data_IF_168946048140
#
_entry.id   IF_168946048140
#
_cell.length_a   1.000
_cell.length_b   1.000
_cell.length_c   1.000
_cell.angle_alpha   90.00
_cell.angle_beta   90.00
_cell.angle_gamma   90.00
#
_symmetry.space_group_name_H-M   'P 1'
#
loop_
_entity.id
_entity.type
_entity.pdbx_description
1 polymer ?
#
# COMPACT_ATOMS: atom_id res chain seq x y z
N UNK A 1 48.74 -43.89 -62.26
CA UNK A 1 47.98 -43.58 -63.83
C UNK A 1 46.87 -44.04 -63.47
N UNK A 2 45.74 -42.62 -63.52
CA UNK A 2 44.83 -42.85 -64.36
C UNK A 2 43.51 -43.73 -64.59
N UNK A 3 42.18 -43.21 -63.61
CA UNK A 3 41.59 -42.38 -63.57
C UNK A 3 40.27 -42.42 -63.05
N UNK A 4 39.22 -41.40 -62.71
CA UNK A 4 38.02 -40.83 -62.76
C UNK A 4 36.76 -41.97 -61.92
N UNK A 5 36.22 -41.83 -61.01
CA UNK A 5 34.44 -42.08 -61.39
C UNK A 5 33.73 -41.29 -62.20
N UNK A 6 32.55 -41.65 -62.29
CA UNK A 6 31.56 -41.07 -62.56
C UNK A 6 30.34 -41.49 -61.90
N UNK A 7 29.86 -40.78 -61.16
CA UNK A 7 28.52 -41.10 -60.64
C UNK A 7 27.65 -40.95 -61.84
N UNK A 8 25.99 -41.74 -61.82
CA UNK A 8 24.59 -40.85 -61.95
C UNK A 8 23.44 -41.49 -61.05
N UNK A 9 22.98 -40.57 -60.98
CA UNK A 9 21.79 -40.31 -60.32
C UNK A 9 20.74 -41.60 -60.62
N UNK A 10 19.57 -42.20 -59.79
CA UNK A 10 18.39 -41.90 -59.83
C UNK A 10 17.62 -42.80 -58.59
N UNK A 11 17.55 -42.11 -57.58
CA UNK A 11 16.29 -41.47 -57.38
C UNK A 11 14.44 -42.77 -57.12
N UNK A 12 13.93 -42.84 -55.79
CA UNK A 12 12.88 -43.24 -55.80
C UNK A 12 12.18 -45.35 -55.95
N UNK A 13 12.51 -45.34 -54.54
CA UNK A 13 11.59 -46.70 -54.26
C UNK A 13 11.28 -46.42 -52.50
N UNK A 14 10.81 -45.34 -51.95
CA UNK A 14 10.34 -45.08 -50.82
C UNK A 14 8.39 -45.00 -50.67
N UNK A 15 8.05 -45.55 -51.24
CA UNK A 15 6.42 -46.05 -51.12
C UNK A 15 6.27 -46.38 -49.90
N UNK A 16 5.99 -46.05 -48.47
CA UNK A 16 5.43 -46.46 -47.05
C UNK A 16 4.52 -45.19 -47.30
N UNK A 17 3.16 -45.50 -47.68
CA UNK A 17 2.16 -44.51 -47.92
C UNK A 17 1.84 -44.45 -46.44
N UNK A 18 2.65 -43.05 -45.54
CA UNK A 18 1.80 -42.19 -44.72
C UNK A 18 0.49 -41.86 -44.92
N UNK A 19 -0.90 -42.11 -44.57
CA UNK A 19 -1.78 -41.71 -44.64
C UNK A 19 -1.77 -40.28 -43.89
N UNK A 20 -2.29 -38.94 -43.92
CA UNK A 20 -2.07 -38.14 -42.93
C UNK A 20 -3.60 -38.51 -42.17
N UNK A 21 -3.68 -38.81 -40.80
CA UNK A 21 -4.51 -38.85 -39.86
C UNK A 21 -4.68 -37.42 -39.78
N UNK A 22 -6.28 -37.08 -39.74
CA UNK A 22 -6.77 -36.06 -39.03
C UNK A 22 -6.05 -35.83 -37.60
N UNK A 23 -5.81 -34.67 -37.68
CA UNK A 23 -5.70 -33.97 -35.99
C UNK A 23 -6.57 -33.27 -35.69
N UNK A 24 -7.17 -34.25 -34.89
CA UNK A 24 -8.94 -33.75 -34.12
C UNK A 24 -9.28 -34.44 -33.38
N UNK A 25 -8.40 -35.07 -32.68
CA UNK A 25 -8.57 -36.17 -31.38
C UNK A 25 -7.98 -36.27 -30.34
N UNK A 26 -7.19 -35.25 -29.51
CA UNK A 26 -6.53 -34.87 -28.41
C UNK A 26 -7.32 -34.18 -27.84
N UNK A 27 -8.26 -33.61 -27.40
CA UNK A 27 -9.16 -32.52 -26.59
C UNK A 27 -9.56 -33.81 -25.55
N UNK A 28 -8.89 -33.64 -24.10
CA UNK A 28 -9.56 -34.25 -23.24
C UNK A 28 -10.74 -33.61 -22.88
N UNK A 29 -12.01 -34.34 -22.51
CA UNK A 29 -13.04 -33.79 -22.07
C UNK A 29 -13.26 -32.71 -20.94
N UNK A 30 -14.12 -31.74 -21.14
CA UNK A 30 -13.99 -30.53 -20.61
C UNK A 30 -14.53 -30.86 -19.23
N UNK A 31 -13.79 -30.61 -18.12
CA UNK A 31 -14.18 -31.26 -16.49
C UNK A 31 -15.37 -30.41 -16.29
N UNK A 32 -16.28 -30.51 -16.05
CA UNK A 32 -17.31 -29.93 -15.53
C UNK A 32 -17.18 -29.84 -13.81
N UNK A 33 -16.87 -28.50 -13.69
CA UNK A 33 -16.80 -28.19 -12.38
C UNK A 33 -17.94 -28.00 -11.57
N UNK A 34 -17.93 -28.52 -10.38
CA UNK A 34 -19.33 -28.58 -9.60
C UNK A 34 -19.46 -27.27 -9.23
N UNK A 35 -20.84 -26.51 -9.39
CA UNK A 35 -21.38 -25.22 -8.66
C UNK A 35 -21.42 -25.37 -7.50
N UNK A 36 -20.18 -24.19 -6.88
CA UNK A 36 -20.39 -23.96 -5.84
C UNK A 36 -20.98 -22.80 -5.24
N UNK A 37 -21.77 -22.59 -4.29
CA UNK A 37 -23.10 -21.85 -3.75
C UNK A 37 -22.03 -20.50 -3.09
N UNK A 38 -21.90 -19.40 -3.00
CA UNK A 38 -21.01 -18.70 -2.11
C UNK A 38 -21.57 -18.90 -0.48
N UNK A 39 -20.51 -18.98 0.13
CA UNK A 39 -20.59 -19.02 1.44
C UNK A 39 -21.21 -17.52 2.17
N UNK A 40 -21.96 -17.23 2.42
CA UNK A 40 -22.75 -16.20 3.07
C UNK A 40 -22.45 -16.14 4.49
N UNK A 41 -21.36 -15.12 4.51
CA UNK A 41 -21.16 -14.82 6.38
C UNK A 41 -22.43 -13.91 6.56
N UNK A 42 -23.02 -13.93 8.07
CA UNK A 42 -23.67 -12.77 8.54
C UNK A 42 -22.82 -11.80 8.44
N UNK A 43 -23.20 -10.75 8.05
CA UNK A 43 -22.77 -9.40 8.49
C UNK A 43 -23.33 -8.91 9.22
N UNK A 44 -22.94 -8.57 10.70
CA UNK A 44 -23.41 -7.99 11.85
C UNK A 44 -23.21 -6.17 11.61
N UNK A 45 -24.07 -5.44 11.80
CA UNK A 45 -24.71 -4.14 11.48
C UNK A 45 -23.80 -3.33 12.82
N UNK A 46 -23.28 -2.59 12.51
CA UNK A 46 -23.01 -1.35 13.55
C UNK A 46 -23.81 0.13 14.11
N UNK A 47 -24.89 -0.14 14.87
CA UNK A 47 -25.75 0.86 15.28
C UNK A 47 -25.68 1.91 16.24
N UNK A 48 -24.69 1.50 17.28
CA UNK A 48 -24.55 2.07 18.64
C UNK A 48 -23.73 3.38 18.82
N UNK A 49 -22.95 3.89 17.58
CA UNK A 49 -21.95 4.77 17.69
C UNK A 49 -22.28 5.89 17.92
N UNK A 50 -23.13 6.39 17.82
CA UNK A 50 -24.14 8.11 16.87
C UNK A 50 -24.35 8.84 18.03
N UNK A 51 -25.11 8.19 19.09
CA UNK A 51 -24.99 9.27 20.33
C UNK A 51 -24.39 9.66 21.28
N UNK A 52 -23.25 8.74 21.86
CA UNK A 52 -22.04 9.53 22.70
C UNK A 52 -21.34 10.82 21.99
N UNK A 53 -21.35 10.94 20.41
CA UNK A 53 -20.75 12.17 20.03
C UNK A 53 -20.84 13.46 20.31
N UNK A 54 -22.31 13.21 20.77
CA UNK A 54 -23.26 14.78 20.76
C UNK A 54 -23.08 15.08 22.44
N UNK A 55 -22.81 14.60 23.30
CA UNK A 55 -22.59 15.22 24.42
C UNK A 55 -21.26 15.58 24.95
N UNK A 56 -20.61 15.03 24.23
CA UNK A 56 -18.57 16.13 24.03
C UNK A 56 -18.84 16.84 23.33
N UNK A 57 -19.96 16.93 22.06
CA UNK A 57 -19.61 18.58 21.63
C UNK A 57 -20.33 19.65 22.49
N UNK A 58 -21.41 19.42 23.56
CA UNK A 58 -21.60 20.37 24.59
C UNK A 58 -20.52 21.12 25.52
N UNK A 59 -19.69 19.87 26.04
CA UNK A 59 -18.70 20.42 26.83
C UNK A 59 -17.28 21.58 26.18
N UNK A 60 -17.26 21.07 24.77
CA UNK A 60 -16.32 22.00 24.07
C UNK A 60 -16.48 23.33 24.32
N UNK A 61 -17.79 23.57 23.75
CA UNK A 61 -18.55 25.10 23.23
C UNK A 61 -18.11 25.56 24.67
N UNK A 62 -18.56 25.49 26.23
CA UNK A 62 -18.77 25.77 27.05
C UNK A 62 -17.72 26.58 27.77
N UNK A 63 -16.50 25.46 27.41
CA UNK A 63 -15.00 26.22 27.80
C UNK A 63 -14.51 27.11 26.84
N UNK A 64 -14.15 27.17 25.36
CA UNK A 64 -14.33 28.01 24.44
C UNK A 64 -15.12 29.35 24.91
N UNK A 65 -16.39 29.25 24.80
CA UNK A 65 -16.93 30.87 26.12
C UNK A 65 -15.85 31.21 26.89
N UNK A 66 -15.84 30.15 27.91
CA UNK A 66 -15.37 31.04 29.16
C UNK A 66 -14.02 31.66 28.78
N UNK A 67 -13.16 30.62 28.33
CA UNK A 67 -11.38 31.43 27.94
C UNK A 67 -11.64 32.80 26.62
N UNK A 68 -12.28 33.10 25.91
CA UNK A 68 -12.58 34.26 25.48
C UNK A 68 -13.19 35.31 26.57
N UNK A 69 -13.64 34.71 27.94
CA UNK A 69 -14.10 35.73 28.65
C UNK A 69 -13.00 36.42 29.10
N UNK A 70 -12.20 35.48 29.79
CA UNK A 70 -11.27 35.68 30.45
C UNK A 70 -9.65 36.45 29.75
N UNK A 71 -9.55 36.57 28.33
CA UNK A 71 -8.86 37.09 27.85
C UNK A 71 -9.52 38.66 27.26
N UNK A 72 -11.24 38.83 27.75
CA UNK A 72 -11.33 40.29 27.79
C UNK A 72 -11.53 40.83 28.78
N UNK A 73 -11.35 40.34 30.02
CA UNK A 73 -11.45 40.68 31.10
C UNK A 73 -9.95 41.08 31.89
N UNK A 74 -8.83 40.30 31.15
CA UNK A 74 -7.36 40.64 31.71
C UNK A 74 -6.69 42.36 31.69
N UNK A 75 -6.06 42.59 33.03
CA UNK A 75 -5.45 43.88 33.40
C UNK A 75 -4.68 44.39 32.18
N UNK A 76 -4.60 45.96 31.84
CA UNK A 76 -3.77 46.53 31.13
C UNK A 76 -3.21 47.42 31.49
N UNK A 77 -2.06 47.47 32.08
CA UNK A 77 -0.84 48.70 32.60
C UNK A 77 -0.03 48.83 31.90
N UNK A 78 0.25 49.51 30.99
CA UNK A 78 0.98 50.91 30.76
C UNK A 78 2.56 50.50 31.22
N UNK A 79 3.69 51.11 30.25
CA UNK A 79 3.22 52.29 29.59
C UNK A 79 5.00 52.33 28.58
N UNK A 80 5.27 52.84 27.43
CA UNK A 80 5.87 53.96 27.08
C UNK A 80 6.87 53.29 25.16
N UNK A 81 5.47 54.79 24.70
CA UNK A 81 6.07 55.90 24.23
C UNK A 81 7.00 55.59 22.52
N UNK A 82 6.63 56.18 21.63
CA UNK A 82 6.76 57.22 20.57
C UNK A 82 6.56 56.85 19.25
N UNK A 83 6.21 57.11 18.35
CA UNK A 83 6.42 57.91 16.68
C UNK A 83 5.58 57.71 15.86
N UNK A 84 4.57 58.51 15.67
CA UNK A 84 3.36 59.64 14.98
C UNK A 84 3.79 59.27 13.26
N UNK A 85 3.03 59.24 12.52
CA UNK A 85 1.45 58.99 11.62
C UNK A 85 1.93 58.81 10.73
N UNK A 86 0.49 57.97 9.84
CA UNK A 86 -0.42 58.80 9.43
C UNK A 86 -1.45 57.41 8.63
N UNK A 87 -2.81 57.46 7.99
CA UNK A 87 -3.46 56.53 7.66
C UNK A 87 -3.59 56.48 6.31
N UNK A 88 -3.76 55.47 5.44
CA UNK A 88 -4.28 54.97 4.24
C UNK A 88 -4.95 53.59 4.30
N UNK A 89 -6.10 53.43 3.92
CA UNK A 89 -7.66 52.90 3.85
C UNK A 89 -7.22 51.31 2.88
N UNK A 90 -8.26 50.64 3.20
CA UNK A 90 -8.98 50.24 2.50
C UNK A 90 -9.34 49.26 2.94
N UNK A 91 -11.29 48.91 2.75
CA UNK A 91 -11.76 47.60 3.04
C UNK A 91 -11.21 46.47 2.42
N UNK A 92 -11.39 45.37 3.23
CA UNK A 92 -10.66 44.06 2.49
C UNK A 92 -11.39 43.22 3.08
N UNK A 93 -12.58 42.59 3.47
CA UNK A 93 -13.28 41.57 4.14
C UNK A 93 -12.33 40.50 3.45
N UNK A 94 -12.07 39.78 4.27
CA UNK A 94 -11.50 38.20 3.55
C UNK A 94 -12.52 37.26 3.60
N UNK A 95 -12.98 37.17 2.46
CA UNK A 95 -14.22 36.41 1.93
C UNK A 95 -13.76 34.74 2.53
N UNK A 96 -14.56 34.12 2.83
CA UNK A 96 -14.42 32.92 2.81
C UNK A 96 -13.44 32.33 2.04
N UNK A 97 -12.42 31.73 2.14
CA UNK A 97 -11.87 30.68 1.43
C UNK A 97 -12.51 29.58 1.95
N UNK A 98 -12.77 28.84 1.62
CA UNK A 98 -13.09 27.36 1.97
C UNK A 98 -12.11 26.89 1.07
N UNK A 99 -11.20 26.61 2.18
CA UNK A 99 -10.02 25.75 2.02
C UNK A 99 -9.94 24.63 3.39
N UNK A 100 -9.72 23.66 2.69
CA UNK A 100 -9.15 22.40 3.24
C UNK A 100 -8.90 22.12 5.06
N UNK A 101 -10.26 21.12 4.97
CA UNK A 101 -10.19 20.02 5.63
C UNK A 101 -11.08 18.71 5.58
N UNK A 102 -11.04 18.58 4.38
CA UNK A 102 -11.47 17.51 3.44
C UNK A 102 -10.40 16.26 3.20
N UNK A 103 -8.94 16.52 2.91
CA UNK A 103 -8.32 15.44 2.96
C UNK A 103 -8.19 14.61 4.14
N UNK A 104 -8.64 14.84 5.44
CA UNK A 104 -8.03 14.42 6.65
C UNK A 104 -8.97 13.35 7.27
N UNK A 105 -10.03 13.73 6.75
CA UNK A 105 -11.51 12.75 7.01
C UNK A 105 -11.53 11.29 5.95
N UNK A 106 -10.91 11.74 4.32
CA UNK A 106 -10.93 10.40 3.15
C UNK A 106 -10.02 9.52 4.18
N UNK A 107 -9.01 9.79 4.25
CA UNK A 107 -7.81 8.92 4.73
C UNK A 107 -8.65 7.49 6.19
N UNK A 108 -9.89 8.27 6.50
CA UNK A 108 -9.88 7.89 7.96
C UNK A 108 -10.38 6.04 7.62
N UNK A 109 -10.60 5.85 6.03
CA UNK A 109 -11.47 4.59 6.25
C UNK A 109 -11.04 4.41 5.03
N UNK A 110 -9.86 4.24 4.35
CA UNK A 110 -8.94 3.53 3.18
C UNK A 110 -9.30 1.86 4.24
N UNK A 111 -9.95 0.76 3.02
CA UNK A 111 -9.82 -0.44 3.31
C UNK A 111 -8.53 -0.94 3.55
N UNK A 112 -8.23 -1.38 5.04
CA UNK A 112 -6.84 -2.88 4.97
C UNK A 112 -7.00 -3.64 4.25
N UNK A 113 -6.00 -4.15 4.02
CA UNK A 113 -5.65 -5.42 3.03
C UNK A 113 -4.68 -6.16 3.80
N UNK A 114 -4.43 -7.21 3.58
CA UNK A 114 -3.33 -8.17 4.38
C UNK A 114 -2.57 -8.37 3.03
N UNK A 115 -1.24 -8.35 2.88
CA UNK A 115 -1.00 -8.52 1.84
C UNK A 115 0.86 -8.90 2.44
N UNK A 116 1.33 -10.30 1.51
CA UNK A 116 2.39 -10.66 1.88
C UNK A 116 3.81 -10.01 1.27
N UNK A 117 4.84 -9.92 2.12
CA UNK A 117 6.12 -8.94 1.97
C UNK A 117 7.17 -9.68 2.24
N UNK A 118 8.05 -9.87 1.32
CA UNK A 118 9.32 -10.13 1.41
C UNK A 118 10.50 -9.01 1.67
N UNK A 119 10.64 -9.51 3.07
CA UNK A 119 11.83 -8.69 4.01
C UNK A 119 13.88 -9.03 3.73
N UNK A 120 13.78 -8.31 3.13
CA UNK A 120 15.62 -8.95 2.34
C UNK A 120 16.26 -9.92 3.70
N UNK A 121 16.23 -9.10 4.95
CA UNK A 121 17.31 -9.64 6.05
C UNK A 121 15.79 -10.54 7.31
N UNK A 122 16.14 -11.95 6.93
CA UNK A 122 15.47 -12.34 7.60
C UNK A 122 15.46 -12.79 9.63
N UNK A 123 17.10 -12.37 9.96
CA UNK A 123 17.25 -12.60 11.06
C UNK A 123 16.29 -11.08 11.84
N UNK A 124 16.38 -10.20 11.32
CA UNK A 124 15.09 -8.53 12.03
C UNK A 124 13.44 -9.30 11.66
N UNK A 125 13.11 -10.53 10.61
CA UNK A 125 12.01 -10.99 10.79
C UNK A 125 11.55 -11.75 11.99
N UNK A 126 12.69 -12.37 12.39
CA UNK A 126 12.40 -13.55 13.55
C UNK A 126 12.09 -13.16 14.73
N UNK A 127 12.18 -12.23 14.95
CA UNK A 127 11.97 -10.90 16.21
C UNK A 127 10.79 -10.27 16.26
N UNK A 128 10.12 -10.44 15.24
CA UNK A 128 8.64 -9.81 14.86
C UNK A 128 7.57 -10.96 15.59
N UNK A 129 6.70 -9.90 16.10
CA UNK A 129 5.32 -11.08 16.83
C UNK A 129 4.31 -9.91 15.58
N UNK A 130 3.20 -11.11 15.78
CA UNK A 130 1.31 -10.84 15.11
C UNK A 130 1.31 -9.97 16.24
N UNK A 131 0.84 -8.52 15.92
CA UNK A 131 0.45 -7.50 16.88
C UNK A 131 1.50 -6.46 16.24
N UNK A 132 2.92 -6.64 15.53
CA UNK A 132 3.99 -5.32 15.62
C UNK A 132 3.59 -4.34 14.56
N UNK A 133 3.68 -2.97 15.37
CA UNK A 133 3.80 -2.80 14.01
C UNK A 133 5.22 -2.16 13.46
N UNK A 134 5.31 -1.72 12.05
CA UNK A 134 6.55 -1.58 11.57
C UNK A 134 6.41 -0.50 10.34
N UNK A 135 7.58 -0.10 10.54
CA UNK A 135 7.92 0.76 9.16
C UNK A 135 8.32 0.18 7.72
N UNK A 136 7.97 0.41 6.75
CA UNK A 136 8.94 -0.63 5.96
C UNK A 136 9.76 0.56 5.43
N UNK A 137 11.11 -0.17 4.99
CA UNK A 137 11.45 0.72 3.60
C UNK A 137 12.16 0.23 3.05
N UNK A 138 12.41 0.66 1.43
CA UNK A 138 12.77 0.32 0.27
C UNK A 138 14.36 0.72 0.21
N UNK A 139 15.05 0.23 0.04
CA UNK A 139 16.76 0.06 -0.59
C UNK A 139 16.84 0.44 -1.70
N UNK A 140 17.00 0.99 -2.90
CA UNK A 140 17.03 0.55 -4.10
C UNK A 140 18.83 1.01 -4.59
N UNK A 141 19.39 -0.06 -5.19
CA UNK A 141 20.84 0.17 -5.24
C UNK A 141 20.84 0.84 -6.62
N UNK A 142 21.30 2.10 -6.90
CA UNK A 142 21.69 2.48 -8.08
C UNK A 142 23.52 2.95 -8.31
N UNK A 143 23.39 3.02 -9.51
CA UNK A 143 25.08 2.87 -9.83
C UNK A 143 25.62 4.42 -9.68
N UNK A 144 24.86 4.88 -8.86
CA UNK A 144 25.48 6.50 -8.03
C UNK A 144 25.38 6.71 -6.43
N UNK A 145 25.06 5.54 -6.25
CA UNK A 145 24.90 4.90 -4.84
C UNK A 145 23.33 4.72 -4.68
N UNK A 146 23.36 3.90 -2.92
CA UNK A 146 21.54 3.64 -2.88
C UNK A 146 21.20 4.26 -2.77
N UNK A 147 19.54 4.42 -2.59
CA UNK A 147 18.31 5.31 -2.10
C UNK A 147 17.65 4.33 -1.20
N UNK A 148 17.40 4.94 0.23
CA UNK A 148 16.50 4.45 1.05
C UNK A 148 15.07 5.33 0.85
N UNK A 149 14.21 4.82 0.99
CA UNK A 149 12.80 5.80 1.29
C UNK A 149 11.80 4.72 2.63
N UNK A 150 11.09 5.18 2.98
CA UNK A 150 10.07 4.76 3.64
C UNK A 150 8.77 4.42 2.62
N UNK A 151 8.59 3.28 2.73
CA UNK A 151 7.44 2.95 1.84
C UNK A 151 5.53 2.74 2.31
N UNK A 152 6.02 2.62 4.12
CA UNK A 152 5.03 2.11 4.70
C UNK A 152 5.13 2.04 5.85
N UNK A 153 4.18 3.15 6.54
CA UNK A 153 4.89 3.94 8.02
C UNK A 153 3.29 2.81 8.95
N UNK A 154 3.94 2.51 10.14
CA UNK A 154 3.17 1.44 11.33
C UNK A 154 2.17 0.73 11.15
N UNK A 155 2.82 -0.13 9.72
CA UNK A 155 2.24 -1.08 9.04
C UNK A 155 1.60 -2.19 10.24
N UNK A 156 0.86 -3.01 10.41
CA UNK A 156 0.76 -3.82 11.32
C UNK A 156 0.81 -5.27 11.12
N UNK A 157 2.24 -6.44 11.88
CA UNK A 157 2.21 -7.68 11.39
C UNK A 157 1.08 -8.33 11.47
N UNK A 158 0.33 -9.17 10.35
CA UNK A 158 -0.85 -9.69 10.99
C UNK A 158 -0.56 -11.35 10.94
N UNK A 159 1.02 -11.50 10.48
CA UNK A 159 1.41 -13.29 10.40
C UNK A 159 2.81 -12.91 10.18
N UNK A 160 3.80 -14.18 10.62
CA UNK A 160 5.08 -14.04 10.26
C UNK A 160 5.23 -15.49 9.86
N UNK A 161 5.27 -15.83 8.28
CA UNK A 161 5.16 -17.28 7.83
C UNK A 161 6.85 -18.19 8.00
N UNK A 162 6.65 -19.39 8.50
CA UNK A 162 7.86 -19.91 9.10
C UNK A 162 8.41 -20.04 7.48
N UNK A 163 9.98 -19.79 7.45
CA UNK A 163 10.56 -19.60 6.37
C UNK A 163 10.70 -21.23 5.21
N UNK A 164 10.13 -20.93 4.00
CA UNK A 164 10.17 -22.01 3.28
C UNK A 164 11.69 -22.65 2.46
N UNK A 165 12.59 -22.27 3.40
CA UNK A 165 13.78 -22.49 2.80
C UNK A 165 14.30 -21.30 1.58
N UNK A 166 15.79 -20.81 1.88
CA UNK A 166 16.24 -20.28 0.85
C UNK A 166 17.10 -18.63 1.28
N UNK A 167 18.14 -18.41 0.75
CA UNK A 167 18.54 -17.28 1.16
C UNK A 167 18.26 -15.87 0.79
N UNK A 168 17.05 -15.70 0.13
CA UNK A 168 16.66 -14.37 -0.30
C UNK A 168 15.79 -13.36 0.35
N UNK A 169 15.83 -13.77 2.08
CA UNK A 169 15.25 -12.74 3.09
C UNK A 169 13.54 -13.39 3.36
N UNK A 170 13.15 -13.26 4.43
CA UNK A 170 12.09 -13.73 4.97
C UNK A 170 10.27 -13.16 4.85
N UNK A 171 9.27 -13.73 4.80
CA UNK A 171 7.65 -13.14 4.45
C UNK A 171 7.40 -12.97 5.66
N UNK A 172 6.84 -11.53 5.33
CA UNK A 172 5.84 -10.97 6.68
C UNK A 172 4.77 -10.65 6.21
N UNK A 173 3.04 -11.13 6.95
CA UNK A 173 1.98 -10.57 6.40
C UNK A 173 1.59 -9.35 6.95
N UNK A 174 1.27 -8.24 6.03
CA UNK A 174 1.16 -6.74 6.54
C UNK A 174 -0.46 -6.70 6.19
N UNK A 175 -0.90 -5.44 7.36
CA UNK A 175 -2.06 -5.34 7.59
C UNK A 175 -1.79 -3.67 7.46
N UNK A 176 -2.39 -3.29 5.68
CA UNK A 176 -1.69 -2.16 5.20
C UNK A 176 -2.74 -1.61 4.20
N UNK A 177 -3.33 0.19 3.95
CA UNK A 177 -4.11 0.49 3.32
C UNK A 177 -3.98 -0.35 1.97
N UNK A 178 -5.08 -0.13 1.04
CA UNK A 178 -4.63 -0.49 -0.04
C UNK A 178 -3.78 -0.05 -1.48
N UNK A 179 -3.65 1.41 -1.15
CA UNK A 179 -2.75 1.97 -1.91
C UNK A 179 -1.20 1.99 -1.46
N UNK A 180 -1.15 1.72 -0.10
CA UNK A 180 0.23 1.24 0.51
C UNK A 180 1.29 -0.28 -0.07
N UNK A 181 -0.51 -1.03 -0.48
CA UNK A 181 -0.01 -2.40 -0.74
C UNK A 181 0.37 -2.31 -1.67
N UNK A 182 -0.04 -1.69 -3.20
CA UNK A 182 0.36 -1.50 -4.17
C UNK A 182 1.46 -0.81 -4.58
N UNK A 183 2.52 -0.18 -3.51
CA UNK A 183 3.17 0.75 -3.94
C UNK A 183 4.25 -0.41 -2.97
N UNK A 184 3.99 -1.34 -1.94
CA UNK A 184 4.96 -2.19 -1.57
C UNK A 184 5.26 -3.36 -2.65
N UNK A 185 4.38 -4.02 -3.04
CA UNK A 185 4.16 -4.68 -4.29
C UNK A 185 5.02 -3.77 -5.55
N UNK A 186 5.32 -2.84 -5.93
CA UNK A 186 5.87 -2.19 -6.81
C UNK A 186 7.64 -1.83 -6.37
N UNK A 187 7.76 -1.39 -5.14
CA UNK A 187 9.15 -1.53 -4.47
C UNK A 187 9.60 -2.80 -4.23
N UNK A 188 9.26 -4.30 -4.20
CA UNK A 188 9.00 -5.50 -3.57
C UNK A 188 9.92 -5.84 -5.31
N UNK A 189 9.37 -4.84 -6.31
CA UNK A 189 10.13 -5.42 -7.53
C UNK A 189 11.56 -4.59 -7.88
N UNK A 190 11.65 -3.90 -7.44
CA UNK A 190 13.25 -2.48 -7.65
C UNK A 190 14.03 -2.81 -6.38
N UNK A 191 13.65 -2.83 -5.06
CA UNK A 191 14.42 -2.93 -3.77
C UNK A 191 14.60 -3.76 -3.07
N UNK A 192 15.47 -3.36 -2.67
CA UNK A 192 15.66 -4.49 -1.34
C UNK A 192 14.87 -4.22 -0.34
N UNK A 193 13.39 -4.70 0.61
CA UNK A 193 12.72 -4.38 1.47
C UNK A 193 13.27 -4.52 2.87
N UNK A 194 13.67 -3.67 3.77
CA UNK A 194 14.27 -3.41 5.32
C UNK A 194 12.38 -3.01 6.11
N UNK A 195 12.96 -3.79 7.48
CA UNK A 195 11.85 -3.15 8.60
C UNK A 195 12.37 -2.52 9.39
N UNK A 196 11.91 -1.83 9.74
CA UNK A 196 11.82 -1.38 11.81
C UNK A 196 11.12 -1.23 12.41
N UNK A 197 11.10 -1.18 13.69
CA UNK A 197 9.63 -0.99 14.80
C UNK A 197 9.13 0.42 14.90
N UNK A 198 7.95 0.57 14.86
CA UNK A 198 7.41 2.00 14.42
C UNK A 198 6.86 2.28 16.01
#
# INVERSE_FOLDING_TARGET
MTSASPVPSVSSAHRRSSFPRPHGADVPPRCEVPHFDPVRVRGALPFAGRLARHRRRAVAVGLAVTAAALVAAGPRDTDRSRGHPEPVRAAGTPVASGGDDRPVRQRRAAGKVTAPVRIADAATVRLLRPGDRVDVIAAEETASGGRARVVARGARVTEVPEPAGGDGGALVVLSVPRGTAAELAGASATARLAVTLW
#
